data_IF_551480953021
#
_entry.id   IF_551480953021
#
_cell.length_a   1.000
_cell.length_b   1.000
_cell.length_c   1.000
_cell.angle_alpha   90.00
_cell.angle_beta   90.00
_cell.angle_gamma   90.00
#
_symmetry.space_group_name_H-M   'P 1'
#
loop_
_entity.id
_entity.type
_entity.pdbx_description
1 polymer ?
#
# COMPACT_ATOMS: atom_id res chain seq x y z
N UNK A 1 13.10 -61.39 -40.78
CA UNK A 1 14.02 -60.89 -39.68
C UNK A 1 13.77 -59.78 -39.00
N UNK A 2 12.88 -59.37 -38.49
CA UNK A 2 11.92 -57.85 -38.64
C UNK A 2 12.60 -57.56 -37.13
N UNK A 3 13.19 -56.63 -36.64
CA UNK A 3 13.80 -56.51 -35.28
C UNK A 3 12.53 -55.00 -35.46
N UNK A 4 11.67 -54.81 -34.81
CA UNK A 4 11.02 -53.75 -34.82
C UNK A 4 11.51 -53.07 -33.51
N UNK A 5 12.19 -51.45 -33.70
CA UNK A 5 12.77 -50.85 -32.84
C UNK A 5 11.24 -49.79 -32.10
N UNK A 6 11.19 -50.36 -31.04
CA UNK A 6 10.45 -49.73 -29.86
C UNK A 6 10.36 -48.31 -29.45
N UNK A 7 10.43 -46.94 -30.04
CA UNK A 7 10.68 -45.81 -29.63
C UNK A 7 9.86 -45.79 -28.27
N UNK A 8 10.42 -45.90 -27.18
CA UNK A 8 9.62 -45.20 -25.99
C UNK A 8 10.32 -43.80 -25.94
N UNK A 9 8.67 -43.39 -26.50
CA UNK A 9 8.23 -41.49 -26.12
C UNK A 9 8.37 -41.59 -24.28
N UNK A 10 9.61 -41.13 -23.63
CA UNK A 10 9.62 -40.97 -22.28
C UNK A 10 8.48 -39.12 -21.82
N UNK A 11 7.34 -38.94 -21.79
CA UNK A 11 6.94 -37.78 -21.49
C UNK A 11 7.37 -37.11 -20.30
N UNK A 12 8.56 -36.18 -20.21
CA UNK A 12 8.71 -35.53 -19.22
C UNK A 12 7.82 -34.52 -18.65
N UNK A 13 6.90 -34.96 -17.77
CA UNK A 13 5.98 -34.47 -16.82
C UNK A 13 6.88 -32.96 -16.13
N UNK A 14 7.46 -31.70 -16.28
CA UNK A 14 7.86 -30.91 -15.46
C UNK A 14 7.12 -30.87 -14.62
N UNK A 15 6.70 -30.97 -13.06
CA UNK A 15 5.68 -30.49 -12.34
C UNK A 15 6.43 -29.18 -12.15
N UNK A 16 6.15 -28.20 -12.31
CA UNK A 16 5.82 -27.04 -12.21
C UNK A 16 5.49 -27.02 -10.42
N UNK A 17 6.33 -27.17 -9.66
CA UNK A 17 6.70 -26.72 -8.28
C UNK A 17 6.21 -25.25 -8.05
N UNK A 18 5.05 -24.90 -8.13
CA UNK A 18 4.52 -24.02 -7.83
C UNK A 18 4.71 -23.47 -6.19
N UNK A 19 5.93 -22.22 -6.13
CA UNK A 19 6.58 -22.09 -5.03
C UNK A 19 5.26 -21.09 -4.03
N UNK A 20 5.13 -21.35 -2.70
CA UNK A 20 3.49 -20.67 -2.40
C UNK A 20 4.37 -18.89 -2.62
N UNK A 21 3.57 -18.54 -2.88
CA UNK A 21 3.48 -16.82 -3.32
C UNK A 21 3.29 -16.49 -2.18
N UNK A 22 4.46 -15.94 -1.51
CA UNK A 22 4.75 -15.12 -0.10
C UNK A 22 3.56 -14.20 -0.41
N UNK A 23 2.85 -13.73 0.77
CA UNK A 23 1.89 -12.87 1.01
C UNK A 23 3.05 -11.43 1.29
N UNK A 24 2.16 -10.69 0.21
CA UNK A 24 2.70 -9.46 0.15
C UNK A 24 2.46 -8.20 1.98
N UNK A 25 4.16 -8.17 2.23
CA UNK A 25 3.80 -7.64 4.04
C UNK A 25 3.99 -5.89 3.48
N UNK A 26 2.84 -5.63 3.72
CA UNK A 26 2.58 -4.16 4.16
C UNK A 26 2.35 -3.69 5.19
N UNK A 27 2.62 -2.43 5.04
CA UNK A 27 3.01 -1.54 6.81
C UNK A 27 1.79 -0.11 5.65
N UNK A 28 0.42 -0.28 7.02
CA UNK A 28 -0.20 1.43 6.63
C UNK A 28 0.25 2.04 7.52
N UNK A 29 0.17 3.50 7.99
CA UNK A 29 0.42 4.25 8.62
C UNK A 29 -0.45 4.18 9.56
N UNK A 30 -1.21 4.65 8.78
CA UNK A 30 -3.09 4.72 9.83
C UNK A 30 -3.92 3.91 9.40
N UNK A 31 -4.84 3.90 10.53
CA UNK A 31 -6.35 2.84 10.42
C UNK A 31 -7.03 3.08 8.72
N UNK A 32 -6.94 4.12 8.55
CA UNK A 32 -7.21 4.57 7.09
C UNK A 32 -6.90 4.04 6.09
N UNK A 33 -5.41 4.18 6.13
CA UNK A 33 -4.80 3.29 4.99
C UNK A 33 -4.64 1.64 4.84
N UNK A 34 -5.19 1.69 6.58
CA UNK A 34 -4.89 0.12 6.51
C UNK A 34 -6.32 -0.33 6.17
N UNK A 35 -7.56 0.15 5.88
CA UNK A 35 -8.72 -0.08 5.99
C UNK A 35 -8.49 -0.05 4.35
N UNK A 36 -7.48 0.43 3.43
CA UNK A 36 -8.10 0.84 2.08
C UNK A 36 -7.30 -0.59 1.91
N UNK A 37 -5.86 -0.43 2.12
CA UNK A 37 -4.97 -2.06 1.51
C UNK A 37 -5.51 -3.06 1.94
N UNK A 38 -6.51 -3.18 2.90
CA UNK A 38 -7.40 -4.29 3.30
C UNK A 38 -8.42 -4.66 1.93
N UNK A 39 -9.46 -3.36 1.96
CA UNK A 39 -10.35 -3.50 0.61
C UNK A 39 -9.39 -3.47 -0.95
N UNK A 40 -8.32 -3.61 -1.34
CA UNK A 40 -7.82 -3.70 -1.87
C UNK A 40 -7.12 -4.88 -2.16
N UNK A 41 -6.00 -5.37 -1.21
CA UNK A 41 -5.33 -6.38 -1.11
C UNK A 41 -6.24 -7.83 -0.54
N UNK A 42 -6.94 -7.91 0.24
CA UNK A 42 -7.82 -8.97 0.39
C UNK A 42 -7.29 -9.43 1.82
N UNK A 43 -7.75 -10.74 1.76
CA UNK A 43 -7.05 -11.91 2.64
C UNK A 43 -5.24 -12.69 1.97
N UNK A 44 -4.84 -12.40 0.82
CA UNK A 44 -3.47 -12.55 0.34
C UNK A 44 -2.59 -11.76 0.91
N UNK A 45 -2.79 -10.49 1.67
CA UNK A 45 -2.02 -9.47 1.99
C UNK A 45 -1.60 -9.66 3.61
N UNK A 46 -0.63 -9.13 4.22
CA UNK A 46 -0.09 -9.46 5.37
C UNK A 46 -0.02 -7.66 6.14
N UNK A 47 -1.19 -7.51 6.37
CA UNK A 47 -1.10 -5.94 7.16
C UNK A 47 -0.36 -5.62 8.50
N UNK A 48 0.28 -4.66 8.70
CA UNK A 48 0.72 -4.10 9.95
C UNK A 48 -0.04 -2.74 10.04
N UNK A 49 -0.78 -1.98 10.94
CA UNK A 49 -0.95 -0.48 11.07
C UNK A 49 -0.17 -0.12 12.13
N UNK A 50 0.55 0.58 12.05
CA UNK A 50 1.47 1.36 13.08
C UNK A 50 0.66 2.45 13.69
N UNK A 51 -0.66 3.20 13.44
CA UNK A 51 -0.93 4.07 14.02
C UNK A 51 -2.51 3.27 14.56
N UNK A 52 -3.07 3.37 16.31
CA UNK A 52 -4.56 3.18 16.78
C UNK A 52 -5.35 4.39 16.29
N UNK A 53 -6.69 3.88 16.56
CA UNK A 53 -7.32 5.36 15.98
C UNK A 53 -7.79 6.19 16.68
N UNK A 54 -6.91 6.05 17.90
CA UNK A 54 -7.11 7.42 18.84
C UNK A 54 -5.51 8.28 18.98
N UNK A 55 -5.20 7.83 17.88
CA UNK A 55 -3.76 8.28 17.87
C UNK A 55 -3.52 9.57 16.74
N UNK A 56 -2.74 11.25 16.98
CA UNK A 56 -2.73 12.05 16.28
C UNK A 56 -1.48 11.38 15.59
N UNK A 57 -1.70 11.40 14.06
CA UNK A 57 -0.34 10.99 13.28
C UNK A 57 0.64 12.16 13.28
N UNK A 58 0.58 13.39 13.65
CA UNK A 58 1.24 14.85 13.59
C UNK A 58 2.28 14.12 14.82
N UNK A 59 1.65 13.71 15.95
CA UNK A 59 2.56 14.15 17.12
C UNK A 59 3.10 11.90 17.60
N UNK A 60 2.91 11.16 16.26
CA UNK A 60 2.96 10.12 16.64
C UNK A 60 5.01 9.65 16.86
N UNK A 61 5.24 9.16 18.21
CA UNK A 61 6.90 8.86 17.96
C UNK A 61 7.24 7.40 17.50
N UNK A 62 8.23 7.14 16.85
CA UNK A 62 8.64 5.86 16.09
C UNK A 62 8.58 5.17 17.46
N UNK A 63 8.53 3.87 17.54
CA UNK A 63 8.36 2.96 18.28
C UNK A 63 9.57 1.60 17.69
N UNK A 64 10.29 0.62 18.53
CA UNK A 64 10.75 -0.45 17.90
C UNK A 64 9.81 -1.21 17.48
N UNK A 65 8.55 -1.75 17.97
CA UNK A 65 7.87 -2.25 17.05
C UNK A 65 7.53 -1.69 16.03
N UNK A 66 7.05 -0.53 15.32
CA UNK A 66 6.99 0.00 14.07
C UNK A 66 8.40 -0.20 13.43
N UNK A 67 9.50 0.09 13.71
CA UNK A 67 10.48 -0.22 13.40
C UNK A 67 10.91 -1.42 12.76
N UNK A 68 10.52 -2.70 13.78
CA UNK A 68 10.75 -4.24 13.59
C UNK A 68 9.19 -4.55 11.99
N UNK A 69 8.11 -3.87 12.26
CA UNK A 69 7.52 -4.08 10.91
C UNK A 69 8.02 -2.98 9.72
N UNK A 70 8.23 -2.18 10.04
CA UNK A 70 8.78 -1.41 8.76
C UNK A 70 10.10 -2.10 7.83
N UNK A 71 10.82 -2.92 8.77
CA UNK A 71 12.41 -3.88 8.82
C UNK A 71 12.00 -4.71 7.70
N UNK A 72 10.66 -5.69 7.74
CA UNK A 72 10.12 -6.07 6.91
C UNK A 72 9.06 -6.09 5.92
N UNK A 73 8.69 -4.69 5.96
CA UNK A 73 7.73 -4.65 4.98
C UNK A 73 7.99 -4.73 3.37
N UNK A 74 8.01 -5.39 2.48
CA UNK A 74 7.32 -5.06 0.84
C UNK A 74 6.93 -3.61 0.74
N UNK A 75 6.11 -3.26 1.15
CA UNK A 75 5.43 -2.09 0.89
C UNK A 75 5.21 -0.94 2.16
N UNK A 76 5.36 0.24 2.19
CA UNK A 76 4.98 1.12 3.33
C UNK A 76 3.83 2.16 2.54
N UNK A 77 2.42 2.14 3.02
CA UNK A 77 1.38 3.17 2.53
C UNK A 77 1.07 4.18 3.35
N UNK A 78 1.74 5.16 3.11
CA UNK A 78 1.26 6.33 3.89
C UNK A 78 0.48 7.56 3.24
N UNK A 79 -0.05 8.01 4.15
CA UNK A 79 -1.01 9.12 3.82
C UNK A 79 -0.42 10.33 2.65
N UNK A 80 0.64 10.77 3.54
CA UNK A 80 1.64 11.77 2.48
C UNK A 80 1.04 13.39 2.67
N UNK A 81 1.31 13.99 1.93
CA UNK A 81 1.65 15.43 2.39
C UNK A 81 1.98 15.67 3.68
N UNK A 82 3.20 15.63 4.19
CA UNK A 82 3.84 15.77 4.95
C UNK A 82 2.64 15.36 6.39
N UNK A 83 1.83 14.99 7.04
CA UNK A 83 0.99 14.43 7.98
C UNK A 83 2.27 13.29 8.40
N UNK A 84 2.89 12.46 7.88
CA UNK A 84 3.75 11.87 9.24
C UNK A 84 5.30 12.25 9.43
N UNK A 85 5.68 13.34 8.42
CA UNK A 85 6.65 14.12 8.71
C UNK A 85 7.74 14.35 10.19
N UNK A 86 7.20 14.32 11.23
CA UNK A 86 7.20 14.21 12.18
C UNK A 86 8.35 13.26 12.68
N UNK A 87 8.17 11.87 12.07
CA UNK A 87 7.97 10.43 12.93
C UNK A 87 8.51 9.23 11.44
N UNK A 88 7.70 9.27 10.22
CA UNK A 88 7.91 7.83 9.64
C UNK A 88 9.22 8.32 9.11
N UNK A 89 10.16 9.20 8.52
CA UNK A 89 11.28 9.47 7.85
C UNK A 89 12.61 8.72 8.29
N UNK A 90 12.18 9.03 9.91
CA UNK A 90 13.44 8.54 11.03
C UNK A 90 12.77 6.90 11.37
N UNK A 91 11.86 6.68 11.41
CA UNK A 91 11.48 5.18 11.55
C UNK A 91 11.74 4.74 10.05
N UNK A 92 11.78 4.89 9.14
CA UNK A 92 12.21 4.06 7.71
C UNK A 92 13.60 4.05 7.96
N UNK A 93 14.07 5.41 7.95
CA UNK A 93 15.99 5.45 8.67
C UNK A 93 16.40 4.17 9.26
N UNK A 94 16.09 3.93 10.24
CA UNK A 94 15.86 2.92 11.38
C UNK A 94 15.47 1.56 10.95
N UNK A 95 14.89 1.27 10.27
CA UNK A 95 14.69 0.31 10.18
C UNK A 95 15.61 -0.22 8.68
N UNK A 96 16.40 0.28 8.30
CA UNK A 96 17.39 -0.09 7.68
C UNK A 96 16.88 -0.84 5.97
N UNK A 97 15.58 -0.96 5.74
CA UNK A 97 14.78 -1.70 4.61
C UNK A 97 15.08 -0.68 3.40
N UNK A 98 16.01 -1.18 2.32
CA UNK A 98 16.35 -0.01 1.12
C UNK A 98 14.78 -0.33 0.34
N UNK A 99 14.23 -1.26 0.42
CA UNK A 99 12.92 -1.48 -0.31
C UNK A 99 11.98 -0.74 -0.51
N UNK A 100 11.58 -0.33 0.83
CA UNK A 100 10.69 1.12 1.50
C UNK A 100 10.78 2.54 1.47
N UNK A 101 12.18 2.98 0.95
CA UNK A 101 12.73 4.25 0.89
C UNK A 101 11.85 5.26 0.12
N UNK A 102 11.14 6.55 0.32
CA UNK A 102 11.54 7.00 -0.39
C UNK A 102 11.76 7.11 -1.56
N UNK A 103 10.32 7.46 -3.05
CA UNK A 103 10.80 7.17 -4.23
C UNK A 103 11.21 5.58 -4.58
N UNK A 104 11.05 4.63 -4.04
CA UNK A 104 10.94 3.21 -4.67
C UNK A 104 10.36 2.48 -4.52
N UNK A 105 9.76 1.79 -5.23
CA UNK A 105 8.11 1.05 -5.66
C UNK A 105 7.35 0.21 -4.02
N UNK A 106 8.65 0.30 -3.18
CA UNK A 106 8.40 -0.09 -1.94
C UNK A 106 7.71 0.97 -0.65
N UNK A 107 8.00 2.09 -1.58
CA UNK A 107 6.96 3.49 -0.34
C UNK A 107 5.82 4.03 -1.29
N UNK A 108 4.72 3.83 -0.78
CA UNK A 108 3.64 4.65 -1.30
C UNK A 108 2.55 6.05 -0.55
N UNK A 109 2.31 6.94 -0.92
CA UNK A 109 1.72 8.24 -0.20
C UNK A 109 0.60 8.35 -1.78
N UNK A 110 -0.26 7.96 -0.50
CA UNK A 110 -1.55 8.66 -1.01
C UNK A 110 -2.23 9.95 -1.54
N UNK A 111 -1.35 10.60 -0.97
CA UNK A 111 -1.65 12.23 -1.31
C UNK A 111 -0.91 12.37 -2.82
N UNK A 112 0.18 11.48 -3.30
CA UNK A 112 0.58 12.06 -4.37
C UNK A 112 -0.17 11.46 -5.13
N UNK A 113 -1.40 10.37 -4.80
CA UNK A 113 -1.83 10.01 -6.51
C UNK A 113 -3.30 11.38 -6.85
N UNK A 114 -3.81 12.42 -5.63
CA UNK A 114 -4.69 12.72 -6.01
C UNK A 114 -4.15 14.45 -6.13
N UNK A 115 -4.94 15.66 -7.02
CA UNK A 115 -4.76 15.90 -6.60
C UNK A 115 -5.31 17.11 -5.40
N UNK A 116 -4.32 17.73 -4.26
CA UNK A 116 -4.61 18.07 -2.68
C UNK A 116 -5.73 19.27 -3.24
N UNK A 117 -6.55 19.57 -2.21
CA UNK A 117 -7.17 20.76 -1.93
C UNK A 117 -6.07 21.59 -1.13
N UNK A 118 -6.16 22.82 -1.01
CA UNK A 118 -5.86 24.01 0.30
C UNK A 118 -3.97 24.15 0.04
N UNK A 119 -3.82 23.61 -1.04
CA UNK A 119 -2.52 23.74 -1.49
C UNK A 119 -1.79 25.10 -1.77
N UNK A 120 -0.56 25.44 -0.46
CA UNK A 120 0.27 27.07 -0.79
C UNK A 120 -0.57 27.94 -0.13
N UNK A 121 -1.49 27.24 0.93
CA UNK A 121 -2.29 27.75 2.30
C UNK A 121 -0.73 28.67 3.29
N UNK A 122 -0.75 29.71 3.84
CA UNK A 122 -0.06 29.49 4.40
C UNK A 122 0.55 29.30 6.02
N UNK A 123 1.50 28.92 6.29
CA UNK A 123 1.75 27.96 7.01
C UNK A 123 2.27 28.89 8.66
N UNK A 124 1.03 29.34 9.02
CA UNK A 124 1.08 30.06 9.98
C UNK A 124 0.57 28.95 10.99
N UNK A 125 1.09 29.03 12.19
CA UNK A 125 1.42 27.73 13.22
C UNK A 125 0.37 28.28 14.30
N UNK A 126 -0.35 29.18 13.95
CA UNK A 126 -1.17 29.70 14.89
C UNK A 126 -2.94 29.32 14.73
N UNK A 127 -2.72 29.57 13.26
CA UNK A 127 -3.86 28.57 12.74
C UNK A 127 -4.27 26.70 12.97
N UNK A 128 -3.28 26.32 13.67
CA UNK A 128 -3.40 24.78 13.90
C UNK A 128 -2.45 24.00 13.62
N UNK A 129 -2.43 23.04 12.98
CA UNK A 129 -2.02 22.09 11.98
C UNK A 129 -2.25 22.54 10.40
N UNK A 130 -1.63 23.53 9.95
CA UNK A 130 -1.45 23.97 8.54
C UNK A 130 -0.11 22.74 7.97
N UNK A 131 -0.81 22.41 6.53
CA UNK A 131 -0.15 21.52 5.53
C UNK A 131 -0.29 22.46 4.41
N UNK A 132 0.92 22.95 4.03
CA UNK A 132 1.58 24.18 2.82
C UNK A 132 1.77 23.10 1.60
N UNK A 133 1.76 21.73 1.66
CA UNK A 133 1.69 21.12 0.72
C UNK A 133 0.38 20.56 -0.07
N UNK A 134 -0.79 20.91 0.97
CA UNK A 134 -2.18 20.77 0.82
C UNK A 134 -2.87 19.95 1.76
N UNK A 135 -4.03 19.79 1.98
CA UNK A 135 -5.09 18.69 2.69
C UNK A 135 -4.73 17.61 2.97
N UNK A 136 -3.78 16.85 3.89
CA UNK A 136 -3.74 15.42 3.42
C UNK A 136 -4.90 14.51 4.20
N UNK A 137 -6.14 14.90 4.35
CA UNK A 137 -7.47 13.93 4.98
C UNK A 137 -7.95 13.97 3.97
N UNK A 138 -7.62 12.89 2.98
CA UNK A 138 -7.79 12.49 1.95
C UNK A 138 -9.49 11.36 2.38
N UNK A 139 -9.17 10.58 3.15
CA UNK A 139 -10.14 9.58 3.46
C UNK A 139 -11.81 10.46 4.38
N UNK A 140 -11.34 11.57 4.47
CA UNK A 140 -12.86 12.76 4.33
C UNK A 140 -12.96 12.43 2.88
N UNK A 141 -12.48 12.34 1.92
CA UNK A 141 -13.30 12.34 -0.01
C UNK A 141 -13.14 11.20 -0.28
N UNK A 142 -14.22 10.04 -0.30
CA UNK A 142 -14.49 9.12 -0.95
C UNK A 142 -14.24 8.57 -2.65
N UNK A 143 -14.44 9.82 -3.09
CA UNK A 143 -14.26 9.59 -4.58
C UNK A 143 -12.85 10.01 -4.69
N UNK A 144 -11.67 10.65 -3.87
CA UNK A 144 -10.23 10.78 -3.84
C UNK A 144 -9.35 9.37 -3.31
N UNK A 145 -10.24 8.72 -2.22
CA UNK A 145 -10.10 7.64 -1.87
C UNK A 145 -10.11 6.36 -2.77
N UNK A 146 -11.23 6.57 -3.94
CA UNK A 146 -11.37 5.56 -5.07
C UNK A 146 -10.27 5.58 -5.96
N UNK A 147 -9.73 6.80 -6.46
CA UNK A 147 -8.65 7.14 -7.02
C UNK A 147 -7.56 6.20 -6.61
N UNK A 148 -6.59 6.90 -5.07
CA UNK A 148 -6.21 6.00 -4.47
C UNK A 148 -6.24 4.69 -4.09
N UNK A 149 -6.94 3.80 -3.94
CA UNK A 149 -7.27 2.38 -4.13
C UNK A 149 -6.91 1.78 -5.72
N UNK A 150 -7.17 2.59 -6.52
CA UNK A 150 -6.58 2.15 -7.99
C UNK A 150 -5.00 2.23 -8.52
N UNK A 151 -4.77 3.19 -7.96
CA UNK A 151 -3.29 3.77 -7.23
C UNK A 151 -2.29 2.64 -6.86
N UNK A 152 -2.99 2.22 -5.60
CA UNK A 152 -2.24 1.38 -4.99
C UNK A 152 -2.64 0.21 -5.62
N UNK A 153 -3.66 -0.40 -6.15
CA UNK A 153 -3.84 -2.23 -6.71
C UNK A 153 -2.58 -2.20 -7.78
N UNK A 154 -2.29 -1.02 -8.42
CA UNK A 154 -1.02 -1.12 -9.53
C UNK A 154 -0.05 -0.99 -8.88
N UNK A 155 0.39 -0.26 -7.68
CA UNK A 155 1.74 -0.41 -7.03
C UNK A 155 1.68 -2.13 -6.71
N UNK A 156 0.99 -2.63 -5.72
CA UNK A 156 0.60 -3.92 -5.02
C UNK A 156 1.02 -4.95 -6.19
N UNK A 157 0.24 -4.77 -7.71
CA UNK A 157 0.46 -5.58 -8.63
C UNK A 157 2.19 -5.49 -9.72
N UNK A 158 2.71 -4.27 -8.97
CA UNK A 158 3.95 -4.06 -9.85
C UNK A 158 4.87 -4.92 -8.69
N UNK A 159 4.68 -5.25 -7.59
CA UNK A 159 5.51 -5.94 -6.51
C UNK A 159 5.03 -7.43 -6.39
N UNK A 160 3.71 -7.82 -6.72
CA UNK A 160 3.08 -8.82 -6.74
C UNK A 160 2.49 -9.82 -7.80
N UNK A 161 3.32 -9.36 -8.59
CA UNK A 161 2.30 -9.87 -10.20
C UNK A 161 1.24 -11.04 -10.26
N UNK A 162 1.62 -11.66 -9.06
CA UNK A 162 0.60 -13.17 -9.02
C UNK A 162 -0.35 -12.56 -8.23
N UNK A 163 -0.35 -11.61 -7.59
CA UNK A 163 -1.88 -11.14 -6.84
C UNK A 163 -2.34 -10.09 -7.90
N UNK A 164 -1.70 -9.65 -8.58
CA UNK A 164 -2.29 -8.49 -9.60
C UNK A 164 -3.46 -8.51 -10.00
N UNK A 165 -4.09 -9.24 -10.14
CA UNK A 165 -5.56 -9.68 -10.72
C UNK A 165 -6.46 -9.32 -9.48
N UNK A 166 -6.19 -9.85 -7.99
CA UNK A 166 -6.90 -9.88 -7.25
C UNK A 166 -7.20 -8.21 -6.51
N UNK A 167 -5.72 -7.90 -6.81
CA UNK A 167 -5.78 -6.10 -6.46
C UNK A 167 -6.46 -5.39 -7.07
N UNK A 168 -6.66 -5.66 -8.24
CA UNK A 168 -7.52 -4.82 -9.15
C UNK A 168 -8.83 -4.65 -9.17
N UNK A 169 -9.33 -6.31 -8.54
CA UNK A 169 -11.00 -6.69 -8.31
C UNK A 169 -11.09 -6.02 -7.06
N UNK A 170 -10.14 -5.74 -6.13
CA UNK A 170 -10.54 -5.15 -4.98
C UNK A 170 -10.57 -3.83 -5.03
N UNK A 171 -9.77 -3.08 -5.38
CA UNK A 171 -9.86 -1.91 -6.45
C UNK A 171 -11.48 -1.28 -6.85
N UNK A 172 -11.74 -2.39 -7.87
CA UNK A 172 -12.72 -1.81 -8.65
C UNK A 172 -13.70 -1.65 -7.40
N UNK A 173 -14.13 -2.68 -6.65
CA UNK A 173 -14.91 -3.66 -5.45
C UNK A 173 -15.44 -1.71 -4.78
N UNK A 174 -14.48 -1.88 -4.48
CA UNK A 174 -14.39 -0.22 -2.91
C UNK A 174 -14.63 1.18 -4.29
N UNK A 175 -14.29 1.01 -5.06
CA UNK A 175 -14.46 2.17 -6.13
C UNK A 175 -16.22 2.02 -6.48
N UNK A 176 -16.15 0.89 -7.25
CA UNK A 176 -17.53 0.65 -7.56
C UNK A 176 -18.72 0.64 -6.17
N UNK A 177 -18.50 0.67 -4.72
CA UNK A 177 -19.32 0.92 -3.71
C UNK A 177 -19.40 2.15 -3.15
N UNK A 178 -18.00 2.64 -3.75
CA UNK A 178 -17.98 3.99 -3.61
C UNK A 178 -19.10 5.27 -4.49
N UNK A 179 -19.30 4.65 -5.58
CA UNK A 179 -20.24 5.43 -6.76
C UNK A 179 -21.50 5.33 -6.31
N UNK A 180 -21.94 3.88 -5.72
CA UNK A 180 -23.00 3.74 -5.80
C UNK A 180 -23.60 4.56 -4.03
N UNK A 181 -22.96 5.18 -3.35
CA UNK A 181 -23.52 5.66 -2.20
C UNK A 181 -23.37 6.72 -2.13
N UNK A 182 -22.52 7.82 -3.11
CA UNK A 182 -22.85 9.12 -3.70
C UNK A 182 -24.18 9.28 -4.87
N UNK A 183 -25.30 10.58 -3.76
CA UNK A 183 -26.16 10.67 -4.62
C UNK A 183 -25.48 11.94 -6.19
N UNK A 184 -26.43 11.64 -7.01
CA UNK A 184 -26.24 11.83 -8.06
C UNK A 184 -26.25 13.57 -8.29
#
# INVERSE_FOLDING_TARGET
MNRSLMIRAGVLLAALVALPAQALEVVATSPSMGALVRAVGGADTTLTVLSGPERDLHRLQARPSMIGALRRADLVVAVGAELEIGWLPLAIASAANPAIRPETPGYFEAAAQVALLDVGTPADRALGDVHPLGNPHLNLDPLRMATVARALAERMAGLDPAGGPGYRAGAARFAGAVERRLPA
#
